data_IF_052815373283
#
_entry.id   IF_052815373283
#
_cell.length_a   1.000
_cell.length_b   1.000
_cell.length_c   1.000
_cell.angle_alpha   90.00
_cell.angle_beta   90.00
_cell.angle_gamma   90.00
#
_symmetry.space_group_name_H-M   'P 1'
#
loop_
_entity.id
_entity.type
_entity.pdbx_description
1 polymer ?
#
# COMPACT_ATOMS: atom_id res chain seq x y z
N UNK A 1 -8.33 -7.16 4.02
CA UNK A 1 -7.92 -6.33 2.99
C UNK A 1 -8.62 -6.51 2.29
N UNK A 2 -8.99 -8.03 1.75
CA UNK A 2 -9.90 -8.58 0.49
C UNK A 2 -11.54 -8.75 0.52
N UNK A 3 -11.63 -9.72 1.99
CA UNK A 3 -12.92 -9.21 2.32
C UNK A 3 -13.43 -8.21 2.99
N UNK A 4 -12.62 -7.53 3.75
CA UNK A 4 -13.22 -5.95 4.38
C UNK A 4 -13.33 -5.16 2.93
N UNK A 5 -13.01 -5.16 1.98
CA UNK A 5 -12.75 -3.96 0.96
C UNK A 5 -13.90 -4.70 0.25
N UNK A 6 -14.18 -5.74 -0.21
CA UNK A 6 -15.92 -6.96 -0.74
C UNK A 6 -16.99 -6.14 0.05
N UNK A 7 -16.49 -6.74 1.47
CA UNK A 7 -18.12 -5.78 2.15
C UNK A 7 -18.17 -4.45 2.23
N UNK A 8 -17.27 -3.45 2.00
CA UNK A 8 -17.18 -2.25 1.89
C UNK A 8 -17.72 -1.86 0.63
N UNK A 9 -17.73 -2.25 -0.55
CA UNK A 9 -17.79 -2.20 -2.11
C UNK A 9 -19.45 -2.76 -2.25
N UNK A 10 -19.82 -3.46 -1.33
CA UNK A 10 -20.59 -4.45 -1.70
C UNK A 10 -22.40 -3.74 -0.89
N UNK A 11 -21.52 -2.16 0.08
CA UNK A 11 -22.60 -1.15 0.34
C UNK A 11 -23.33 -0.68 -0.49
N UNK A 12 -24.77 -0.65 -0.50
CA UNK A 12 -25.09 0.53 -1.59
C UNK A 12 -24.84 1.86 -1.93
N UNK A 13 -24.30 2.54 -0.83
CA UNK A 13 -23.31 3.27 -0.46
C UNK A 13 -22.47 3.70 -1.63
N UNK A 14 -21.51 2.41 -1.60
CA UNK A 14 -20.40 2.48 -2.92
C UNK A 14 -20.83 2.40 -4.48
N UNK A 15 -22.04 2.19 -4.96
CA UNK A 15 -22.60 2.14 -6.42
C UNK A 15 -23.38 3.38 -6.54
N UNK A 16 -23.38 3.93 -7.47
CA UNK A 16 -23.95 5.39 -8.52
C UNK A 16 -25.37 4.43 -8.86
N UNK A 17 -26.48 4.97 -8.01
CA UNK A 17 -28.03 4.32 -8.49
C UNK A 17 -28.66 3.23 -7.38
N UNK A 18 -27.70 3.00 -6.57
CA UNK A 18 -28.53 1.86 -5.87
C UNK A 18 -28.52 0.11 -6.68
N UNK A 19 -27.44 0.49 -7.41
CA UNK A 19 -27.65 -1.23 -8.42
C UNK A 19 -26.52 -1.72 -7.77
N UNK A 20 -26.71 -3.09 -7.33
CA UNK A 20 -26.21 -4.20 -7.01
C UNK A 20 -25.12 -4.92 -7.98
N UNK A 21 -24.10 -4.78 -7.52
CA UNK A 21 -22.78 -5.76 -8.42
C UNK A 21 -23.05 -7.30 -8.03
N UNK A 22 -23.03 -8.33 -8.28
CA UNK A 22 -22.88 -9.54 -8.49
C UNK A 22 -21.79 -9.84 -7.28
N UNK A 23 -21.75 -10.40 -6.76
CA UNK A 23 -20.86 -10.57 -5.04
C UNK A 23 -19.60 -11.19 -5.91
N UNK A 24 -19.27 -12.08 -6.77
CA UNK A 24 -18.21 -12.81 -7.38
C UNK A 24 -17.80 -11.54 -8.17
N UNK A 25 -18.20 -10.17 -8.69
CA UNK A 25 -17.60 -9.06 -9.48
C UNK A 25 -17.08 -8.43 -8.51
N UNK A 26 -17.63 -8.15 -7.33
CA UNK A 26 -17.25 -7.42 -5.94
C UNK A 26 -15.72 -8.13 -5.30
N UNK A 27 -16.06 -9.00 -5.37
CA UNK A 27 -14.86 -9.90 -4.47
C UNK A 27 -13.65 -9.62 -5.58
N UNK A 28 -13.78 -9.90 -7.09
CA UNK A 28 -12.37 -9.68 -8.12
C UNK A 28 -12.45 -8.46 -8.22
N UNK A 29 -13.03 -7.39 -8.13
CA UNK A 29 -12.71 -5.81 -7.87
C UNK A 29 -11.70 -5.53 -7.10
N UNK A 30 -12.13 -5.72 -5.73
CA UNK A 30 -11.79 -5.61 -4.43
C UNK A 30 -10.15 -6.64 -4.34
N UNK A 31 -10.14 -7.67 -4.97
CA UNK A 31 -8.64 -8.53 -5.23
C UNK A 31 -8.25 -7.60 -5.92
N UNK A 32 -8.10 -6.87 -7.45
CA UNK A 32 -7.72 -6.89 -8.22
C UNK A 32 -6.96 -5.26 -7.96
N UNK A 33 -7.99 -4.43 -6.90
CA UNK A 33 -7.40 -3.44 -6.46
C UNK A 33 -6.59 -3.35 -5.40
N UNK A 34 -6.26 -4.71 -4.57
CA UNK A 34 -5.61 -5.05 -3.53
C UNK A 34 -4.40 -5.49 -4.26
N UNK A 35 -4.33 -6.44 -5.43
CA UNK A 35 -2.66 -7.11 -6.32
C UNK A 35 -2.57 -5.57 -6.90
N UNK A 36 -3.23 -4.88 -6.79
CA UNK A 36 -2.63 -3.58 -8.58
C UNK A 36 -2.47 -4.38 -9.49
N UNK A 37 -3.51 -4.88 -9.90
CA UNK A 37 -3.77 -5.61 -10.89
C UNK A 37 -3.80 -4.52 -12.22
N UNK A 38 -4.83 -3.60 -12.25
CA UNK A 38 -6.18 -2.99 -12.54
C UNK A 38 -7.11 -3.40 -13.32
N UNK A 39 -7.48 -5.07 -13.41
CA UNK A 39 -8.43 -4.92 -13.87
C UNK A 39 -9.62 -4.85 -13.40
N UNK A 40 -10.51 -4.32 -14.41
CA UNK A 40 -12.34 -3.89 -13.46
C UNK A 40 -13.07 -4.33 -14.38
N UNK A 41 -14.35 -5.08 -13.65
CA UNK A 41 -15.34 -6.17 -14.03
C UNK A 41 -16.59 -5.32 -14.89
N UNK A 42 -16.58 -4.09 -14.17
CA UNK A 42 -17.28 -2.70 -14.23
C UNK A 42 -16.41 -1.06 -14.52
N UNK A 43 -17.38 -0.30 -15.22
CA UNK A 43 -16.43 1.10 -15.15
C UNK A 43 -16.18 1.49 -14.32
N UNK A 44 -15.10 1.52 -13.41
CA UNK A 44 -15.15 2.45 -12.08
C UNK A 44 -15.43 3.82 -11.81
N UNK A 45 -15.66 4.56 -12.79
CA UNK A 45 -15.72 6.14 -12.97
C UNK A 45 -17.29 6.10 -13.04
N UNK A 46 -17.95 5.25 -13.69
CA UNK A 46 -19.43 5.57 -13.88
C UNK A 46 -19.89 4.53 -13.09
N UNK A 47 -19.86 3.25 -12.98
CA UNK A 47 -20.80 2.71 -11.68
C UNK A 47 -20.35 3.04 -10.35
N UNK A 48 -19.22 2.63 -9.50
CA UNK A 48 -18.56 3.37 -8.33
C UNK A 48 -19.15 4.93 -7.91
N UNK A 49 -19.54 4.94 -6.79
CA UNK A 49 -19.80 6.27 -6.47
C UNK A 49 -18.59 7.03 -5.51
N UNK A 50 -18.36 8.01 -5.15
CA UNK A 50 -17.44 8.75 -4.86
C UNK A 50 -16.75 7.58 -3.83
N UNK A 51 -17.39 7.21 -2.87
CA UNK A 51 -17.43 6.70 -1.62
C UNK A 51 -16.66 5.20 -2.29
N UNK A 52 -16.92 4.59 -3.07
CA UNK A 52 -16.91 3.24 -3.65
C UNK A 52 -14.82 3.42 -4.36
N UNK A 53 -15.09 4.60 -5.27
CA UNK A 53 -13.76 4.94 -5.60
C UNK A 53 -12.73 5.22 -4.35
N UNK A 54 -13.15 6.19 -3.46
CA UNK A 54 -12.08 6.04 -2.26
C UNK A 54 -11.72 4.95 -1.83
N UNK A 55 -13.03 3.68 -1.28
CA UNK A 55 -12.32 2.62 -1.05
C UNK A 55 -11.25 1.97 -2.06
N UNK A 56 -11.56 2.16 -3.25
CA UNK A 56 -10.64 1.01 -4.05
C UNK A 56 -9.06 2.11 -4.17
N UNK A 57 -9.22 3.41 -3.86
CA UNK A 57 -7.71 4.05 -3.69
C UNK A 57 -7.20 3.76 -2.63
N UNK A 58 -7.67 3.39 -1.68
CA UNK A 58 -7.15 2.94 -0.50
C UNK A 58 -6.97 1.78 0.07
N UNK A 59 -7.54 0.81 -0.74
CA UNK A 59 -7.12 -0.25 -1.31
C UNK A 59 -5.34 -0.74 -2.23
N UNK A 60 -5.84 0.15 -3.54
CA UNK A 60 -4.66 0.37 -3.86
C UNK A 60 -3.46 0.85 -3.23
N UNK A 61 -3.60 1.53 -2.19
CA UNK A 61 -2.45 2.62 -1.55
C UNK A 61 -2.28 1.28 -0.38
N UNK A 62 -2.68 0.50 0.35
CA UNK A 62 -2.38 0.09 1.68
C UNK A 62 -1.66 -1.04 0.43
N UNK A 63 -1.84 -2.19 -0.10
CA UNK A 63 -0.84 -3.22 -0.74
C UNK A 63 0.25 -2.32 -1.31
N UNK A 64 0.76 -1.42 -1.76
CA UNK A 64 1.76 -0.57 -2.88
C UNK A 64 2.89 -0.17 -1.71
N UNK A 65 2.37 0.49 -0.04
CA UNK A 65 3.03 0.61 0.20
C UNK A 65 3.29 -0.40 1.51
N UNK A 66 2.41 -1.64 1.10
CA UNK A 66 2.63 -2.60 1.96
C UNK A 66 4.02 -3.60 1.74
N UNK A 67 4.17 -3.72 0.44
CA UNK A 67 5.44 -4.41 -0.50
C UNK A 67 6.49 -3.37 -0.05
N UNK A 68 6.65 -2.02 0.10
CA UNK A 68 7.84 -1.74 0.14
C UNK A 68 8.26 -1.83 1.89
N UNK A 69 7.48 -2.02 2.33
CA UNK A 69 7.57 -2.14 4.13
C UNK A 69 8.06 -3.66 4.57
N UNK A 70 7.60 -4.47 3.61
CA UNK A 70 8.16 -6.07 3.68
C UNK A 70 9.66 -5.46 2.47
N UNK A 71 9.76 -5.43 1.52
CA UNK A 71 11.37 -5.16 1.33
C UNK A 71 12.18 -5.08 2.29
N UNK A 72 11.66 -3.69 2.86
CA UNK A 72 12.97 -3.32 3.70
C UNK A 72 13.09 -3.79 4.97
N UNK A 73 12.00 -4.44 5.61
CA UNK A 73 12.09 -5.57 6.43
C UNK A 73 13.14 -7.00 5.89
N UNK A 74 12.92 -7.45 5.18
CA UNK A 74 13.98 -8.17 4.44
C UNK A 74 15.28 -7.59 4.77
N UNK A 75 15.88 -6.37 4.14
CA UNK A 75 16.53 -6.00 3.73
C UNK A 75 17.71 -5.66 4.82
N UNK A 76 16.25 -5.30 6.19
CA UNK A 76 17.14 -5.42 7.40
C UNK A 76 17.41 -6.73 8.22
N UNK A 77 16.61 -7.79 7.96
CA UNK A 77 17.04 -9.12 8.35
C UNK A 77 17.97 -9.71 7.89
N UNK A 78 18.28 -9.53 6.35
CA UNK A 78 19.37 -10.01 5.89
C UNK A 78 20.68 -9.18 6.22
N UNK A 79 20.50 -7.88 6.34
CA UNK A 79 21.67 -6.97 7.16
C UNK A 79 22.13 -6.65 8.22
N UNK A 80 21.40 -7.93 9.18
CA UNK A 80 21.73 -8.04 10.49
C UNK A 80 22.08 -9.11 10.97
N UNK A 81 23.09 -9.35 10.04
CA UNK A 81 24.87 -10.39 10.28
C UNK A 81 25.39 -9.71 9.95
N UNK A 82 25.40 -8.21 10.06
CA UNK A 82 27.09 -7.74 10.02
C UNK A 82 26.97 -7.57 11.34
N UNK A 83 27.79 -8.49 11.79
CA UNK A 83 29.01 -8.87 13.01
C UNK A 83 28.74 -8.27 14.44
N UNK A 84 28.08 -8.88 15.49
CA UNK A 84 27.82 -8.27 16.35
C UNK A 84 29.11 -8.38 17.58
N UNK A 85 30.40 -8.60 16.52
CA UNK A 85 31.80 -8.92 17.33
C UNK A 85 32.60 -7.90 16.93
N UNK A 86 32.68 -6.50 15.91
CA UNK A 86 33.32 -5.81 15.63
C UNK A 86 33.12 -4.26 16.03
N UNK A 87 32.74 -4.21 17.78
CA UNK A 87 32.37 -3.38 18.18
C UNK A 87 33.42 -2.23 18.85
N UNK A 88 34.66 -2.76 18.93
CA UNK A 88 35.40 -2.53 19.64
C UNK A 88 37.08 -1.74 18.94
N UNK A 89 37.16 -1.48 17.53
CA UNK A 89 37.71 -1.13 16.70
C UNK A 89 37.55 -0.26 15.85
N UNK A 90 36.23 -0.07 15.21
CA UNK A 90 35.33 0.91 14.69
C UNK A 90 35.14 2.21 15.17
N UNK A 91 35.73 2.73 16.73
CA UNK A 91 35.14 4.43 17.41
C UNK A 91 36.11 5.40 17.01
N UNK A 92 37.03 5.05 15.96
CA UNK A 92 38.07 5.89 15.63
C UNK A 92 37.81 6.57 13.78
N UNK A 93 37.17 5.66 13.39
CA UNK A 93 37.32 6.16 11.87
C UNK A 93 35.92 6.15 11.24
N UNK A 94 35.93 7.58 10.61
CA UNK A 94 34.69 7.60 9.67
C UNK A 94 33.35 7.18 10.05
N UNK A 95 32.54 8.17 10.47
CA UNK A 95 31.26 8.50 9.51
C UNK A 95 30.19 7.15 10.01
N UNK A 96 29.52 6.70 10.82
CA UNK A 96 28.64 6.06 11.10
C UNK A 96 27.27 6.13 10.95
N UNK A 97 26.40 6.34 9.64
CA UNK A 97 25.18 6.86 9.69
C UNK A 97 24.42 4.93 9.31
N UNK A 98 24.13 4.55 9.98
CA UNK A 98 23.72 3.34 10.25
C UNK A 98 22.71 2.11 11.18
N UNK A 99 21.82 3.17 11.45
CA UNK A 99 20.37 3.04 12.02
C UNK A 99 19.65 4.33 10.80
N UNK A 100 19.17 3.27 9.52
CA UNK A 100 17.99 3.89 9.14
C UNK A 100 16.92 3.28 10.01
N UNK A 101 16.24 4.97 10.49
CA UNK A 101 15.34 5.53 10.86
C UNK A 101 14.13 4.83 10.07
N UNK A 102 13.43 3.54 10.23
CA UNK A 102 12.55 2.95 9.44
C UNK A 102 11.18 3.66 9.69
N UNK A 103 10.75 4.24 10.23
CA UNK A 103 9.89 5.26 10.79
C UNK A 103 10.03 6.46 9.65
N UNK A 104 10.90 6.94 9.64
CA UNK A 104 11.83 8.43 8.82
C UNK A 104 11.77 7.69 7.61
N UNK A 105 11.61 6.56 7.32
CA UNK A 105 12.04 5.92 5.74
C UNK A 105 10.31 5.43 5.09
N UNK A 106 9.02 5.21 5.97
CA UNK A 106 8.32 5.08 5.66
C UNK A 106 7.26 6.62 5.73
N UNK A 107 7.60 7.52 6.82
CA UNK A 107 7.32 8.80 6.47
C UNK A 107 7.42 9.43 5.30
N UNK A 108 8.93 9.24 4.44
CA UNK A 108 9.13 9.84 3.51
C UNK A 108 8.66 9.27 2.16
N UNK A 109 8.42 7.93 2.38
CA UNK A 109 7.90 7.29 1.28
C UNK A 109 6.33 7.52 1.51
N UNK A 110 5.49 7.67 2.13
CA UNK A 110 4.11 7.92 1.86
C UNK A 110 4.00 9.35 1.78
N UNK A 111 4.74 10.58 2.44
CA UNK A 111 4.63 11.70 1.64
C UNK A 111 5.33 11.63 0.68
N UNK A 112 6.16 11.23 -0.10
CA UNK A 112 6.94 11.25 -1.37
C UNK A 112 5.72 10.83 -2.90
N UNK A 113 5.14 9.47 -2.28
CA UNK A 113 4.24 8.98 -2.90
C UNK A 113 2.63 10.24 -3.33
N UNK A 114 2.33 10.20 -1.88
CA UNK A 114 1.13 11.06 -2.16
C UNK A 114 1.31 12.21 -3.11
N UNK A 115 2.59 12.76 -2.72
CA UNK A 115 2.89 13.99 -3.75
C UNK A 115 3.00 13.72 -5.21
N UNK A 116 3.41 12.99 -5.62
CA UNK A 116 3.57 12.39 -6.86
C UNK A 116 2.26 12.22 -7.27
N UNK A 117 1.57 11.69 -6.72
CA UNK A 117 0.03 11.55 -7.23
C UNK A 117 -0.75 12.59 -7.01
N UNK A 118 -1.14 13.33 -6.31
CA UNK A 118 -1.76 14.90 -6.33
C UNK A 118 -1.07 15.64 -7.33
N UNK A 119 0.37 15.85 -8.13
CA UNK A 119 0.82 16.10 -8.78
C UNK A 119 0.36 15.91 -10.17
N UNK A 120 0.08 14.43 -10.41
CA UNK A 120 -0.01 13.42 -11.50
C UNK A 120 -1.47 13.07 -11.92
N UNK A 121 -2.49 13.31 -10.22
CA UNK A 121 -3.86 13.59 -10.89
C UNK A 121 -4.30 14.53 -11.85
#
# INVERSE_FOLDING_TARGET
MIVTGTFLLSLPIATSGNVTQSFVDVLFTSTSAVTTTGLIVADTGKFYSLFGQTVILVLIQICGLGYMIFIALIILGVGGRISFNSRMLLNESLARPSSIDMLKFVKVVIVFTFIIELIGA
#
